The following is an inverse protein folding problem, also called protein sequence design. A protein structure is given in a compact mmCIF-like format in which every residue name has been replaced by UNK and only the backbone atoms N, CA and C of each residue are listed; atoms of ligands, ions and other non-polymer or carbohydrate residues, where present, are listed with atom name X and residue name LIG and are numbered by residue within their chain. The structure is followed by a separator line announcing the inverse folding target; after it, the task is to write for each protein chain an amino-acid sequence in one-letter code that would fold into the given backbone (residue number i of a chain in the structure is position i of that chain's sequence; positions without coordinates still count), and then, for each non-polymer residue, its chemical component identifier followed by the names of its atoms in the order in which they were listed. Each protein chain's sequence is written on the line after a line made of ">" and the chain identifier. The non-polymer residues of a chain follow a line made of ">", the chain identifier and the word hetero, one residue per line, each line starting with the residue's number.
data_IF_400039594160
#
_entry.id   IF_400039594160
#
_cell.length_a   1.000
_cell.length_b   1.000
_cell.length_c   1.000
_cell.angle_alpha   90.00
_cell.angle_beta   90.00
_cell.angle_gamma   90.00
#
_symmetry.space_group_name_H-M   'P 1'
#
loop_
_entity.id
_entity.type
_entity.pdbx_description
1 polymer ?
#
# COMPACT_ATOMS: atom_id res chain seq x y z
N UNK A 1 22.58 28.22 -3.14
CA UNK A 1 22.18 26.44 -3.45
C UNK A 1 21.24 25.91 -4.23
N UNK A 2 19.54 26.87 -3.27
CA UNK A 2 18.41 26.68 -3.97
C UNK A 2 17.97 26.95 -4.80
N UNK A 3 18.53 28.16 -4.87
CA UNK A 3 18.15 29.20 -6.28
C UNK A 3 18.38 28.93 -7.41
N UNK A 4 19.85 28.08 -7.65
CA UNK A 4 20.03 27.47 -9.41
C UNK A 4 19.51 26.23 -9.71
N UNK A 5 18.39 25.62 -9.15
CA UNK A 5 17.78 24.39 -9.57
C UNK A 5 15.92 25.18 -9.74
N UNK A 6 15.90 24.33 -10.82
CA UNK A 6 14.84 24.59 -10.75
C UNK A 6 13.66 23.03 -11.48
N UNK A 7 12.47 22.95 -11.75
CA UNK A 7 12.00 21.79 -12.15
C UNK A 7 10.88 21.88 -12.59
N UNK A 8 10.23 21.17 -13.87
CA UNK A 8 8.70 21.76 -14.53
C UNK A 8 8.62 20.08 -14.85
N UNK A 9 7.06 19.77 -15.19
CA UNK A 9 6.29 18.84 -15.39
C UNK A 9 6.23 19.03 -17.52
N UNK A 10 6.85 18.36 -18.02
CA UNK A 10 5.56 18.58 -19.53
C UNK A 10 4.49 17.27 -19.59
N UNK A 11 3.66 17.72 -20.06
CA UNK A 11 2.47 16.71 -20.06
C UNK A 11 2.78 15.61 -20.80
N UNK A 12 3.79 15.52 -21.56
CA UNK A 12 4.67 14.40 -22.10
C UNK A 12 5.05 13.28 -21.33
N UNK A 13 5.42 13.08 -20.19
CA UNK A 13 5.49 12.77 -19.47
C UNK A 13 7.22 12.81 -18.84
N UNK A 14 7.48 14.02 -19.14
CA UNK A 14 9.11 14.51 -18.78
C UNK A 14 8.67 15.13 -17.57
N UNK A 15 9.60 15.27 -16.77
CA UNK A 15 10.15 15.58 -15.84
C UNK A 15 11.18 16.69 -15.95
N UNK A 16 11.69 17.64 -15.99
CA UNK A 16 12.77 18.55 -16.42
C UNK A 16 13.48 18.85 -15.19
N UNK A 17 14.50 19.15 -14.71
CA UNK A 17 15.25 19.43 -13.61
C UNK A 17 16.78 20.43 -14.82
N UNK A 18 16.77 21.74 -14.32
CA UNK A 18 17.94 22.45 -14.39
C UNK A 18 18.48 22.67 -13.61
N UNK A 19 19.60 22.60 -13.56
CA UNK A 19 20.59 22.62 -12.39
C UNK A 19 21.74 23.69 -13.15
N UNK A 20 21.55 25.36 -12.94
CA UNK A 20 22.82 26.34 -13.27
C UNK A 20 24.03 26.37 -12.98
N UNK A 21 24.82 26.52 -13.76
CA UNK A 21 26.36 27.08 -13.34
C UNK A 21 26.83 25.47 -13.07
N UNK A 22 26.72 24.41 -13.79
CA UNK A 22 27.58 23.20 -13.29
C UNK A 22 27.70 22.56 -14.68
N UNK A 23 28.37 21.69 -14.38
CA UNK A 23 29.00 20.41 -15.57
C UNK A 23 29.18 19.10 -15.47
N UNK A 24 28.19 18.29 -15.80
CA UNK A 24 28.59 16.79 -15.68
C UNK A 24 29.61 16.08 -16.28
N UNK A 25 30.35 15.03 -15.69
CA UNK A 25 31.15 13.93 -16.26
C UNK A 25 30.67 13.36 -16.76
N UNK A 26 30.46 13.68 -17.94
CA UNK A 26 30.24 12.56 -19.55
C UNK A 26 31.09 11.28 -19.43
N UNK A 27 31.94 10.96 -18.69
CA UNK A 27 32.24 9.73 -18.42
C UNK A 27 32.04 8.89 -17.58
N UNK A 28 30.96 9.20 -16.58
CA UNK A 28 30.80 8.69 -15.51
C UNK A 28 29.24 9.01 -16.25
N UNK A 29 28.80 7.75 -16.79
CA UNK A 29 27.43 7.41 -16.42
C UNK A 29 26.63 6.88 -15.26
N UNK A 30 26.01 7.51 -14.58
CA UNK A 30 25.47 7.29 -13.33
C UNK A 30 24.47 6.36 -13.51
N UNK A 31 24.95 4.88 -12.54
CA UNK A 31 23.93 3.78 -13.07
C UNK A 31 23.12 4.23 -11.83
N UNK A 32 21.75 4.33 -12.87
CA UNK A 32 20.69 4.50 -11.73
C UNK A 32 20.08 3.69 -11.88
N UNK A 33 19.20 3.22 -10.84
CA UNK A 33 18.20 1.90 -10.55
C UNK A 33 16.56 2.83 -10.91
N UNK A 34 16.80 2.22 -11.98
CA UNK A 34 15.08 2.62 -12.89
C UNK A 34 14.03 1.85 -12.18
N UNK A 35 13.63 2.48 -11.26
CA UNK A 35 12.13 2.08 -10.49
C UNK A 35 10.75 1.97 -11.38
N UNK A 36 10.04 1.40 -10.84
CA UNK A 36 8.34 1.30 -11.71
C UNK A 36 7.70 3.18 -12.02
N UNK A 37 8.41 3.57 -11.36
CA UNK A 37 7.68 4.91 -11.57
C UNK A 37 8.83 5.62 -12.63
N UNK A 38 9.87 5.29 -12.36
CA UNK A 38 10.36 5.95 -13.52
C UNK A 38 11.25 5.05 -15.02
N UNK A 39 10.61 5.79 -16.12
CA UNK A 39 10.35 5.21 -17.26
C UNK A 39 11.90 5.47 -18.14
N UNK A 40 12.44 6.45 -17.64
CA UNK A 40 13.86 6.58 -18.84
C UNK A 40 13.97 7.72 -17.58
N UNK A 41 15.62 8.03 -17.73
CA UNK A 41 16.60 9.43 -17.31
C UNK A 41 17.72 9.58 -18.69
N UNK A 42 17.52 10.84 -18.70
CA UNK A 42 18.53 11.65 -19.50
C UNK A 42 19.21 12.76 -18.83
N UNK A 43 20.73 12.47 -19.15
CA UNK A 43 21.28 14.07 -18.82
C UNK A 43 21.88 14.62 -19.83
N UNK A 44 21.94 15.81 -19.84
CA UNK A 44 22.31 16.83 -21.38
C UNK A 44 22.64 18.38 -20.60
N UNK A 45 24.07 18.37 -21.31
CA UNK A 45 24.90 19.68 -21.07
C UNK A 45 24.28 20.87 -21.86
N UNK A 46 23.51 21.61 -21.04
CA UNK A 46 22.77 22.69 -21.80
C UNK A 46 23.70 24.02 -21.32
N UNK A 47 24.50 24.77 -22.21
CA UNK A 47 25.60 25.69 -22.20
C UNK A 47 26.06 25.57 -20.59
N UNK A 48 25.75 26.31 -19.99
CA UNK A 48 26.64 26.55 -18.36
C UNK A 48 25.56 25.54 -17.64
N UNK A 49 24.72 24.97 -17.97
CA UNK A 49 23.66 24.40 -17.12
C UNK A 49 23.40 22.68 -17.55
N UNK A 50 22.93 22.08 -16.15
CA UNK A 50 22.82 20.51 -16.59
C UNK A 50 21.11 20.57 -16.71
N UNK A 51 20.44 19.67 -17.56
CA UNK A 51 19.39 19.70 -17.53
C UNK A 51 19.44 17.85 -17.38
N UNK A 52 18.17 17.83 -16.20
CA UNK A 52 18.55 16.72 -16.30
C UNK A 52 16.74 16.15 -16.77
N UNK A 53 16.48 15.28 -17.43
CA UNK A 53 14.96 14.53 -17.77
C UNK A 53 14.67 13.66 -17.20
N UNK A 54 14.14 13.09 -16.70
CA UNK A 54 13.04 12.14 -16.07
C UNK A 54 11.61 11.67 -16.70
N UNK A 55 11.77 10.40 -17.36
CA UNK A 55 10.09 9.99 -18.09
C UNK A 55 9.30 9.57 -16.71
N UNK A 56 7.85 10.00 -16.22
CA UNK A 56 8.01 9.14 -15.22
C UNK A 56 6.07 8.53 -15.62
N UNK A 57 6.35 7.81 -14.95
CA UNK A 57 4.82 6.74 -15.25
C UNK A 57 3.68 7.02 -14.71
N UNK A 58 3.74 8.19 -14.11
CA UNK A 58 2.37 8.96 -13.21
C UNK A 58 2.95 10.23 -13.15
N UNK A 59 2.15 11.38 -13.54
CA UNK A 59 1.80 12.51 -13.68
C UNK A 59 2.53 13.16 -11.99
N UNK A 60 3.26 14.04 -12.09
CA UNK A 60 3.55 14.56 -10.59
C UNK A 60 2.54 16.23 -10.10
N UNK A 61 1.89 15.87 -9.03
CA UNK A 61 1.13 16.87 -8.60
C UNK A 61 1.56 18.19 -8.02
N UNK A 62 3.11 17.47 -7.39
CA UNK A 62 4.33 18.46 -6.35
C UNK A 62 4.91 17.82 -6.70
N UNK A 63 6.22 18.83 -6.70
CA UNK A 63 7.30 18.48 -6.58
C UNK A 63 7.91 20.20 -5.63
N UNK A 64 9.38 19.45 -5.07
CA UNK A 64 10.12 20.18 -3.82
C UNK A 64 11.55 19.71 -3.78
N UNK A 65 12.44 21.06 -4.17
CA UNK A 65 13.62 20.72 -4.00
C UNK A 65 13.88 21.28 -2.57
N UNK A 66 14.77 20.27 -2.18
CA UNK A 66 15.83 20.83 -0.68
C UNK A 66 17.09 20.54 -0.30
N UNK A 67 18.05 21.19 0.00
CA UNK A 67 18.92 20.34 0.28
C UNK A 67 19.47 20.25 1.64
N UNK A 68 19.98 19.24 1.80
CA UNK A 68 20.81 19.32 3.80
C UNK A 68 22.20 20.10 3.82
N UNK A 69 22.32 20.52 4.91
CA UNK A 69 22.94 22.02 4.84
C UNK A 69 24.43 21.07 5.27
N UNK A 70 23.99 19.66 5.33
CA UNK A 70 25.33 18.86 6.05
C UNK A 70 26.41 18.84 4.34
N UNK A 71 25.92 18.12 3.68
CA UNK A 71 26.56 17.82 1.92
C UNK A 71 26.01 18.80 1.07
N UNK A 72 26.56 18.57 -0.17
CA UNK A 72 26.88 18.91 -1.41
C UNK A 72 25.59 18.24 -2.05
N UNK A 73 24.42 17.73 -1.50
CA UNK A 73 23.62 17.04 -2.21
C UNK A 73 21.93 17.87 -2.36
N UNK A 74 21.43 17.81 -3.80
CA UNK A 74 19.99 18.24 -3.50
C UNK A 74 19.12 17.11 -3.84
N UNK A 75 17.80 17.42 -3.10
CA UNK A 75 17.43 16.57 -3.18
C UNK A 75 15.90 16.74 -4.00
N UNK A 76 15.27 16.31 -4.94
CA UNK A 76 13.79 16.43 -5.40
C UNK A 76 13.32 15.29 -5.31
N UNK A 77 11.93 15.89 -4.44
CA UNK A 77 10.66 15.36 -3.95
C UNK A 77 10.03 15.43 -5.48
N UNK A 78 9.13 13.88 -5.88
CA UNK A 78 8.41 14.30 -6.70
C UNK A 78 6.84 13.65 -5.83
N UNK A 79 5.86 14.13 -5.86
CA UNK A 79 4.53 13.44 -5.25
C UNK A 79 3.17 13.90 -5.50
N UNK A 80 2.86 12.53 -6.60
CA UNK A 80 1.69 11.44 -7.46
C UNK A 80 0.77 11.14 -6.46
N UNK A 81 -0.60 11.26 -7.03
CA UNK A 81 -1.97 10.69 -6.69
C UNK A 81 -1.04 9.23 -7.11
N UNK A 82 -1.24 8.21 -5.60
CA UNK A 82 -0.94 6.30 -6.21
C UNK A 82 -2.78 6.66 -6.35
N UNK A 83 -2.53 5.65 -7.54
CA UNK A 83 -4.11 5.03 -7.80
C UNK A 83 -4.34 4.11 -6.46
N UNK A 84 -5.49 4.20 -6.19
CA UNK A 84 -5.82 3.33 -4.52
C UNK A 84 -5.64 1.90 -4.78
N UNK A 85 -4.92 1.49 -4.03
CA UNK A 85 -4.60 -0.05 -4.05
C UNK A 85 -5.50 -0.84 -3.86
N UNK A 86 -6.87 -0.92 -4.62
CA UNK A 86 -7.36 -1.93 -4.49
C UNK A 86 -6.60 -3.42 -4.37
N UNK A 87 -6.09 -4.09 -3.35
CA UNK A 87 -5.24 -5.40 -3.44
C UNK A 87 -6.48 -5.92 -4.05
N UNK A 88 -7.07 -6.10 -5.31
CA UNK A 88 -8.01 -7.65 -5.40
C UNK A 88 -7.31 -7.86 -6.98
N UNK A 89 -6.13 -7.68 -6.91
CA UNK A 89 -5.41 -8.85 -8.13
C UNK A 89 -4.51 -9.73 -7.47
N UNK A 90 -4.70 -10.73 -7.50
CA UNK A 90 -3.55 -12.25 -7.17
C UNK A 90 -2.51 -11.88 -7.34
N UNK A 91 -1.44 -12.89 -6.65
CA UNK A 91 -0.80 -13.73 -7.17
C UNK A 91 0.92 -12.44 -7.77
N UNK A 92 1.56 -12.11 -6.76
CA UNK A 92 2.88 -11.72 -6.61
C UNK A 92 3.52 -12.24 -5.48
N UNK A 93 3.77 -13.09 -4.61
CA UNK A 93 4.48 -13.43 -3.39
C UNK A 93 6.02 -12.69 -3.72
N UNK A 94 6.20 -12.13 -3.58
CA UNK A 94 7.45 -11.24 -2.72
C UNK A 94 7.84 -11.07 -1.31
N UNK A 95 7.78 -12.14 -0.53
CA UNK A 95 8.32 -12.26 0.58
C UNK A 95 9.02 -11.25 1.22
N UNK A 96 8.67 -9.91 1.91
CA UNK A 96 9.54 -9.04 2.23
C UNK A 96 9.93 -9.95 3.60
N UNK A 97 11.45 -10.31 3.69
CA UNK A 97 11.68 -10.74 5.00
C UNK A 97 11.84 -9.93 5.74
N UNK A 98 10.83 -9.33 6.71
CA UNK A 98 11.35 -8.12 7.99
C UNK A 98 11.42 -9.61 9.20
N UNK A 99 12.38 -9.51 9.71
CA UNK A 99 13.05 -10.43 10.86
C UNK A 99 12.34 -10.11 11.95
N UNK A 100 11.07 -9.94 11.99
CA UNK A 100 10.08 -9.78 13.56
C UNK A 100 10.64 -10.94 14.25
N UNK A 101 10.95 -10.14 15.45
CA UNK A 101 11.02 -10.83 16.72
C UNK A 101 9.90 -11.45 17.38
N UNK A 102 10.42 -13.09 17.29
CA UNK A 102 9.36 -14.16 18.36
C UNK A 102 8.10 -13.08 19.37
N UNK A 103 7.50 -13.11 18.39
CA UNK A 103 5.78 -12.93 19.23
C UNK A 103 4.93 -14.36 18.88
N UNK A 104 5.17 -15.18 20.08
CA UNK A 104 3.97 -16.55 19.95
C UNK A 104 2.62 -16.04 19.36
N UNK A 105 2.59 -16.12 17.88
CA UNK A 105 1.24 -15.99 17.60
C UNK A 105 0.76 -17.29 17.42
N UNK A 106 -0.77 -17.08 17.86
CA UNK A 106 -1.94 -18.48 17.89
C UNK A 106 -1.99 -18.99 16.68
N UNK A 107 -1.55 -20.09 15.78
CA UNK A 107 -1.61 -20.75 14.39
C UNK A 107 -3.69 -20.96 14.52
N UNK A 108 -3.80 -19.44 13.96
CA UNK A 108 -5.20 -19.31 13.30
C UNK A 108 -4.44 -20.25 11.72
N UNK A 109 -4.79 -21.39 11.34
CA UNK A 109 -4.70 -22.32 9.98
C UNK A 109 -6.30 -21.14 9.25
N UNK A 110 -6.29 -20.76 8.09
CA UNK A 110 -7.40 -20.39 7.47
C UNK A 110 -6.79 -21.60 6.55
N UNK A 111 -7.95 -21.90 6.20
CA UNK A 111 -8.44 -23.24 4.99
C UNK A 111 -8.47 -21.95 3.92
N UNK A 112 -8.09 -22.37 2.72
CA UNK A 112 -8.48 -21.98 1.76
C UNK A 112 -9.57 -22.72 1.42
N UNK A 113 -10.86 -22.24 1.70
CA UNK A 113 -12.01 -22.74 0.84
C UNK A 113 -13.21 -21.60 0.96
N UNK A 114 -13.82 -21.04 0.49
CA UNK A 114 -14.92 -20.08 0.08
C UNK A 114 -16.12 -19.95 1.18
N UNK A 115 -14.84 -19.38 1.78
CA UNK A 115 -16.04 -18.70 3.47
C UNK A 115 -16.10 -17.12 4.06
N UNK A 116 -15.92 -16.92 2.66
CA UNK A 116 -16.16 -15.15 2.84
C UNK A 116 -16.67 -14.63 4.13
N UNK A 117 -17.79 -15.39 3.85
CA UNK A 117 -19.28 -14.44 4.57
C UNK A 117 -18.45 -14.77 6.17
N UNK A 118 -17.95 -15.76 6.79
CA UNK A 118 -17.62 -16.38 8.36
C UNK A 118 -16.63 -15.14 8.74
N UNK A 119 -15.19 -14.78 7.97
CA UNK A 119 -14.35 -14.35 8.14
C UNK A 119 -14.60 -12.91 8.38
N UNK A 120 -16.17 -12.19 7.38
CA UNK A 120 -16.14 -10.87 7.39
C UNK A 120 -17.24 -11.06 8.63
N UNK A 121 -17.79 -12.33 9.06
CA UNK A 121 -18.70 -12.09 10.23
C UNK A 121 -17.79 -11.67 11.62
N UNK A 122 -16.42 -12.50 11.58
CA UNK A 122 -15.56 -12.34 13.25
C UNK A 122 -15.21 -11.36 12.85
N UNK A 123 -14.64 -10.74 11.48
CA UNK A 123 -13.92 -9.49 11.69
C UNK A 123 -14.86 -8.02 11.91
N UNK A 124 -16.14 -8.10 11.89
CA UNK A 124 -17.23 -6.78 11.93
C UNK A 124 -17.80 -7.41 13.57
N UNK A 125 -18.02 -8.60 13.95
CA UNK A 125 -18.33 -8.51 15.42
C UNK A 125 -17.09 -7.81 16.36
N UNK A 126 -15.70 -8.58 16.20
CA UNK A 126 -14.96 -8.10 17.19
C UNK A 126 -14.86 -6.75 17.16
N UNK A 127 -14.39 -6.24 15.68
CA UNK A 127 -14.46 -4.68 15.27
C UNK A 127 -15.63 -3.55 16.51
N UNK A 128 -16.90 -4.02 16.48
CA UNK A 128 -18.08 -3.54 17.20
C UNK A 128 -18.01 -3.75 18.41
N UNK A 129 -17.64 -4.89 18.99
CA UNK A 129 -17.46 -5.54 20.33
C UNK A 129 -15.86 -4.24 21.35
N UNK A 130 -14.70 -4.37 20.64
CA UNK A 130 -14.38 -3.23 20.70
C UNK A 130 -14.56 -2.37 20.83
N UNK A 131 -14.92 -1.69 20.01
CA UNK A 131 -15.36 0.07 19.71
C UNK A 131 -16.77 0.08 20.64
N UNK A 132 -17.38 -0.60 20.73
CA UNK A 132 -18.53 -0.43 22.01
C UNK A 132 -17.91 -0.11 23.68
N UNK A 133 -16.94 -1.45 24.01
CA UNK A 133 -16.32 -1.16 25.07
C UNK A 133 -15.51 0.25 25.06
N UNK A 134 -14.89 0.56 24.04
CA UNK A 134 -14.47 1.85 24.28
C UNK A 134 -15.37 3.08 23.80
N UNK A 135 -16.55 2.85 24.20
CA UNK A 135 -17.42 4.09 24.24
C UNK A 135 -18.33 4.16 25.06
N UNK A 136 -18.08 2.88 26.21
CA UNK A 136 -18.85 3.14 27.39
C UNK A 136 -18.84 4.27 28.52
N UNK A 137 -17.85 4.71 28.54
CA UNK A 137 -17.53 5.49 29.07
C UNK A 137 -18.37 7.31 28.25
N UNK A 138 -18.59 7.41 27.29
CA UNK A 138 -19.51 8.47 26.98
C UNK A 138 -20.64 8.04 26.94
N UNK A 139 -21.43 10.04 27.77
CA UNK A 139 -22.84 9.49 27.99
C UNK A 139 -23.76 10.41 26.77
N UNK A 140 -23.54 9.88 25.53
CA UNK A 140 -24.62 10.35 24.78
C UNK A 140 -25.27 9.43 23.63
N UNK A 141 -24.91 8.05 23.23
CA UNK A 141 -25.57 7.52 22.68
C UNK A 141 -25.59 5.93 23.31
N UNK A 142 -27.08 6.10 23.09
CA UNK A 142 -27.12 4.16 23.48
C UNK A 142 -25.80 2.95 23.19
N UNK A 143 -25.33 2.61 23.62
CA UNK A 143 -24.25 1.71 23.30
C UNK A 143 -24.46 0.82 22.77
N UNK A 144 -25.12 0.68 21.54
CA UNK A 144 -26.06 -0.59 20.37
C UNK A 144 -24.87 -1.19 19.81
N UNK A 145 -23.73 -0.88 19.91
CA UNK A 145 -22.35 -1.88 19.43
C UNK A 145 -22.07 -2.88 19.98
N UNK A 146 -21.71 -2.67 21.87
CA UNK A 146 -21.18 -3.67 22.43
C UNK A 146 -22.70 -4.99 22.12
N UNK A 147 -23.71 -4.52 22.16
CA UNK A 147 -24.80 -5.92 21.94
C UNK A 147 -24.52 -6.41 20.54
N UNK A 148 -24.59 -5.31 19.61
CA UNK A 148 -24.57 -5.88 18.04
C UNK A 148 -23.13 -6.74 18.25
N UNK A 149 -22.10 -6.06 18.31
CA UNK A 149 -20.67 -7.10 18.42
C UNK A 149 -20.78 -8.00 18.20
N UNK A 150 -21.35 -8.67 19.77
CA UNK A 150 -21.57 -10.03 20.52
C UNK A 150 -22.82 -10.50 19.96
N UNK A 151 -23.52 -10.39 19.21
CA UNK A 151 -24.65 -11.41 18.57
C UNK A 151 -23.76 -11.49 17.26
N UNK A 152 -23.21 -10.54 16.69
CA UNK A 152 -23.17 -10.96 15.00
C UNK A 152 -21.71 -11.91 15.37
N UNK A 153 -20.94 -11.89 16.31
CA UNK A 153 -19.63 -13.26 16.84
C UNK A 153 -20.10 -14.16 17.32
N UNK A 154 -21.44 -14.61 18.12
CA UNK A 154 -21.95 -15.41 18.48
C UNK A 154 -23.22 -16.14 17.29
N UNK A 155 -23.61 -15.33 16.34
CA UNK A 155 -24.37 -15.38 15.33
C UNK A 155 -23.19 -16.47 14.06
N UNK A 156 -22.25 -15.90 14.17
CA UNK A 156 -21.06 -16.31 13.10
C UNK A 156 -20.75 -17.77 13.63
N UNK A 157 -20.57 -17.94 14.99
CA UNK A 157 -20.14 -18.91 15.03
C UNK A 157 -21.50 -19.92 15.27
N UNK A 158 -22.67 -19.53 15.74
CA UNK A 158 -23.63 -20.89 14.91
C UNK A 158 -23.86 -21.08 13.76
N UNK A 159 -23.73 -20.43 12.80
CA UNK A 159 -23.38 -20.59 11.70
C UNK A 159 -22.59 -21.61 11.30
N UNK A 160 -21.26 -21.11 11.15
CA UNK A 160 -19.91 -21.96 11.21
C UNK A 160 -20.03 -22.90 11.72
N UNK A 161 -20.55 -23.05 12.63
CA UNK A 161 -20.96 -24.82 13.74
C UNK A 161 -22.30 -25.61 12.92
N UNK A 162 -23.22 -25.00 12.32
CA UNK A 162 -24.58 -25.82 12.39
C UNK A 162 -24.79 -25.91 11.01
N UNK A 163 -24.28 -24.81 10.20
CA UNK A 163 -24.80 -24.33 8.97
C UNK A 163 -23.64 -25.09 7.80
N UNK A 164 -22.63 -24.46 7.97
CA UNK A 164 -21.38 -24.52 6.97
C UNK A 164 -20.88 -26.43 6.77
N UNK A 165 -21.36 -27.07 8.01
CA UNK A 165 -20.60 -28.36 8.23
C UNK A 165 -21.96 -28.87 7.89
N UNK A 166 -23.12 -28.85 7.12
CA UNK A 166 -24.04 -29.41 6.67
C UNK A 166 -23.73 -28.77 4.97
N UNK A 167 -23.61 -28.33 4.09
CA UNK A 167 -23.38 -28.43 3.09
C UNK A 167 -22.10 -29.11 2.98
N UNK A 168 -21.17 -29.39 3.14
CA UNK A 168 -19.87 -30.40 3.31
C UNK A 168 -20.27 -31.85 2.77
N UNK A 169 -21.44 -32.21 3.85
CA UNK A 169 -22.00 -33.76 4.04
C UNK A 169 -22.68 -34.19 2.88
N UNK A 170 -23.96 -32.66 2.27
CA UNK A 170 -24.76 -33.16 1.01
C UNK A 170 -23.55 -33.71 -0.58
N UNK A 171 -22.41 -32.75 -0.36
CA UNK A 171 -21.51 -33.17 -1.90
C UNK A 171 -21.51 -34.14 -1.76
N UNK A 172 -20.63 -34.97 -0.61
CA UNK A 172 -20.13 -36.08 -0.25
C UNK A 172 -21.18 -37.60 -1.11
N UNK A 173 -21.80 -37.10 -0.47
CA UNK A 173 -23.13 -38.35 -0.41
C UNK A 173 -23.79 -38.20 -2.42
N UNK A 174 -23.31 -37.28 -3.27
CA UNK A 174 -23.12 -37.24 -4.45
C UNK A 174 -22.42 -37.38 -5.22
N UNK A 175 -21.69 -37.92 -4.70
CA UNK A 175 -19.98 -38.70 -5.55
C UNK A 175 -20.01 -40.25 -5.24
N UNK A 176 -20.75 -40.85 -4.47
CA UNK A 176 -20.83 -41.88 -3.96
C UNK A 176 -21.93 -42.54 -4.87
N UNK A 177 -22.75 -42.45 -5.62
CA UNK A 177 -23.98 -42.32 -6.66
C UNK A 177 -24.00 -41.93 -7.88
N UNK A 178 -22.69 -42.06 -8.36
CA UNK A 178 -22.55 -42.20 -9.76
C UNK A 178 -20.83 -43.13 -10.16
#
# INVERSE_FOLDING_TARGET
>A
SLEHASGWYAQTEWFYVTILNTTIDSSIVPSIEISEFIKDIQFDQVGESIQLSIKLSVPPENHEFFQRSDKKQLFLSLRSSMPIISKADSTTKQEIQILASEITKPELSIPEQDNNIKLIGYFIGISFTVSGILQEDSKSSANWELPTGIGIFLGTYVYDKYFDKQNIISIEKLEEDN
#
